data_IF_161557342857
#
_entry.id   IF_161557342857
#
_cell.length_a   1.000
_cell.length_b   1.000
_cell.length_c   1.000
_cell.angle_alpha   90.00
_cell.angle_beta   90.00
_cell.angle_gamma   90.00
#
_symmetry.space_group_name_H-M   'P 1'
#
loop_
_entity.id
_entity.type
_entity.pdbx_description
1 polymer ?
#
# COMPACT_ATOMS: atom_id res chain seq x y z
N UNK A 1 -20.64 58.11 35.26
CA UNK A 1 -20.85 56.74 35.48
C UNK A 1 -19.89 55.72 34.31
N UNK A 2 -18.35 55.71 33.80
CA UNK A 2 -18.21 55.32 33.06
C UNK A 2 -17.88 53.89 33.29
N UNK A 3 -18.50 53.37 32.11
CA UNK A 3 -18.58 51.64 32.48
C UNK A 3 -17.11 50.99 31.45
N UNK A 4 -16.10 50.74 31.94
CA UNK A 4 -15.17 49.93 31.06
C UNK A 4 -15.64 48.41 31.02
N UNK A 5 -15.72 48.91 29.43
CA UNK A 5 -15.57 46.93 29.02
C UNK A 5 -14.68 46.31 28.80
N UNK A 6 -14.42 45.59 29.45
CA UNK A 6 -13.06 44.38 29.55
C UNK A 6 -13.39 43.22 28.75
N UNK A 7 -12.59 43.68 27.20
CA UNK A 7 -12.68 42.73 26.24
C UNK A 7 -11.74 41.53 26.64
N UNK A 8 -12.10 40.62 26.96
CA UNK A 8 -11.59 39.45 27.03
C UNK A 8 -11.13 38.59 25.89
N UNK A 9 -9.94 38.84 25.21
CA UNK A 9 -9.25 37.85 24.21
C UNK A 9 -8.91 36.37 24.67
N UNK A 10 -9.69 35.53 24.01
CA UNK A 10 -9.63 34.38 24.24
C UNK A 10 -8.58 34.20 23.11
N UNK A 11 -6.90 33.59 23.34
CA UNK A 11 -6.55 33.21 22.76
C UNK A 11 -6.95 31.48 22.69
N UNK A 12 -7.24 30.91 21.66
CA UNK A 12 -7.45 29.87 21.41
C UNK A 12 -5.92 29.51 20.65
N UNK A 13 -4.64 28.91 21.58
CA UNK A 13 -3.69 28.33 21.12
C UNK A 13 -4.30 26.95 20.51
N UNK A 14 -4.51 26.79 19.15
CA UNK A 14 -4.21 25.44 18.36
C UNK A 14 -3.03 24.52 18.51
N UNK A 15 -2.98 23.80 19.41
CA UNK A 15 -1.57 22.91 19.57
C UNK A 15 -1.44 22.31 18.14
N UNK A 16 -0.54 23.07 17.27
CA UNK A 16 -0.42 21.98 16.56
C UNK A 16 0.47 21.24 16.99
N UNK A 17 -0.16 19.73 16.68
CA UNK A 17 0.66 18.54 17.08
C UNK A 17 1.73 18.29 15.61
N UNK A 18 2.94 17.90 16.67
CA UNK A 18 3.75 17.85 15.60
C UNK A 18 3.87 16.20 15.07
N UNK A 19 3.77 16.01 13.91
CA UNK A 19 3.56 15.71 12.84
C UNK A 19 4.83 14.26 13.24
N UNK A 20 4.52 12.25 13.85
CA UNK A 20 5.16 11.67 13.90
C UNK A 20 5.71 11.02 13.12
N UNK A 21 6.81 10.29 12.57
CA UNK A 21 7.32 9.31 12.09
C UNK A 21 7.11 8.32 13.16
N UNK A 22 6.33 7.27 12.75
CA UNK A 22 6.28 5.90 13.04
C UNK A 22 7.42 4.74 12.86
N UNK A 23 7.97 4.64 12.96
CA UNK A 23 8.93 3.30 12.35
C UNK A 23 8.04 1.98 12.71
N UNK A 24 7.32 1.39 11.12
CA UNK A 24 6.79 -0.02 11.13
C UNK A 24 7.74 -1.33 10.42
N UNK A 25 7.66 -2.13 11.39
CA UNK A 25 8.88 -3.69 10.83
C UNK A 25 7.75 -4.27 11.19
N UNK A 26 8.38 -5.74 10.38
CA UNK A 26 7.64 -7.12 10.51
C UNK A 26 6.58 -7.73 10.65
N UNK A 27 5.00 -8.00 11.59
CA UNK A 27 4.06 -8.10 11.25
C UNK A 27 2.81 -7.45 12.32
N UNK A 28 2.07 -6.76 11.60
CA UNK A 28 0.71 -6.48 12.03
C UNK A 28 -0.44 -7.13 11.95
N UNK A 29 -0.28 -7.87 13.32
CA UNK A 29 -1.29 -9.19 13.71
C UNK A 29 -3.01 -8.87 14.17
N UNK A 30 -2.68 -7.92 14.72
CA UNK A 30 -4.21 -7.15 15.11
C UNK A 30 -4.57 -5.69 14.25
N UNK A 31 -5.96 -5.83 13.92
CA UNK A 31 -6.56 -4.50 13.34
C UNK A 31 -5.67 -3.31 14.09
N UNK A 32 -5.28 -2.43 12.84
CA UNK A 32 -4.25 -1.46 13.31
C UNK A 32 -4.89 -0.13 12.29
N UNK A 33 -5.03 0.89 12.96
CA UNK A 33 -5.31 2.00 11.99
C UNK A 33 -4.01 2.79 11.50
N UNK A 34 -3.68 3.67 10.91
CA UNK A 34 -2.83 4.41 10.46
C UNK A 34 -3.54 5.74 10.54
N UNK A 35 -2.83 7.01 10.98
CA UNK A 35 -4.03 8.38 10.99
C UNK A 35 -3.19 9.27 10.29
N UNK A 36 -3.72 10.03 9.43
CA UNK A 36 -3.46 11.36 8.71
C UNK A 36 -2.24 12.43 9.78
N UNK A 37 -2.13 12.24 10.78
CA UNK A 37 -1.10 12.89 12.05
C UNK A 37 0.17 12.30 12.18
N UNK A 38 0.07 11.22 11.46
CA UNK A 38 1.82 10.68 11.19
C UNK A 38 1.81 10.31 10.38
N UNK A 39 3.23 10.09 9.90
CA UNK A 39 3.93 9.51 8.77
C UNK A 39 4.60 7.97 9.32
N UNK A 40 4.11 7.34 8.82
CA UNK A 40 4.41 5.69 8.89
C UNK A 40 5.95 5.16 8.01
N UNK A 41 6.62 5.27 8.58
CA UNK A 41 8.17 4.29 7.93
C UNK A 41 7.88 2.80 7.95
N UNK A 42 7.96 2.29 6.79
CA UNK A 42 8.20 0.70 6.50
C UNK A 42 9.18 0.49 6.31
N UNK A 43 9.83 -0.33 7.63
CA UNK A 43 11.16 -0.82 7.18
C UNK A 43 11.14 -2.23 7.54
N UNK A 44 11.91 -3.08 6.50
CA UNK A 44 11.81 -4.42 5.44
C UNK A 44 10.59 -4.69 5.64
N UNK A 45 10.29 -5.97 5.21
CA UNK A 45 9.21 -6.53 5.03
C UNK A 45 8.03 -6.12 6.26
N UNK A 46 6.71 -5.52 5.78
CA UNK A 46 5.65 -5.10 6.73
C UNK A 46 4.17 -6.23 6.44
N UNK A 47 4.34 -6.90 7.24
CA UNK A 47 3.02 -7.88 6.65
C UNK A 47 2.17 -7.50 7.65
N UNK A 48 0.76 -7.61 7.06
CA UNK A 48 -0.23 -7.67 7.17
C UNK A 48 -1.17 -9.46 7.92
N UNK A 49 -1.11 -9.95 9.03
CA UNK A 49 -1.69 -11.06 8.74
C UNK A 49 -2.26 -11.80 9.95
N UNK A 50 -3.04 -12.89 10.16
CA UNK A 50 -3.76 -13.63 11.44
C UNK A 50 -5.11 -12.59 11.01
N UNK A 51 -5.45 -12.76 9.90
CA UNK A 51 -7.09 -11.88 9.39
C UNK A 51 -7.29 -9.91 9.94
N UNK A 52 -6.28 -9.88 9.96
CA UNK A 52 -6.04 -8.19 10.46
C UNK A 52 -6.52 -7.27 9.42
N UNK A 53 -7.07 -6.33 9.45
CA UNK A 53 -7.36 -5.24 8.90
C UNK A 53 -6.05 -4.27 9.15
N UNK A 54 -5.80 -3.47 7.97
CA UNK A 54 -4.83 -2.21 7.84
C UNK A 54 -5.52 -1.19 7.54
N UNK A 55 -6.34 -0.44 8.29
CA UNK A 55 -6.85 0.55 8.00
C UNK A 55 -6.24 2.17 8.12
N UNK A 56 -5.82 2.76 6.99
CA UNK A 56 -5.48 4.13 6.42
C UNK A 56 -6.03 5.11 6.32
N UNK A 57 -6.13 6.18 7.30
CA UNK A 57 -6.97 7.50 7.21
C UNK A 57 -6.43 8.74 6.02
N UNK A 58 -7.42 8.74 5.50
CA UNK A 58 -7.23 9.51 4.20
C UNK A 58 -6.17 11.30 4.16
N UNK A 59 -5.16 11.28 3.56
CA UNK A 59 -4.40 11.78 3.71
C UNK A 59 -3.14 11.53 4.40
N UNK A 60 -2.93 10.41 5.14
CA UNK A 60 -1.51 9.75 5.34
C UNK A 60 -0.26 9.51 4.36
N UNK A 61 0.77 9.69 5.16
CA UNK A 61 1.69 9.40 4.22
C UNK A 61 2.38 8.52 4.82
N UNK A 62 2.99 6.96 3.94
CA UNK A 62 4.12 6.48 4.66
C UNK A 62 4.83 6.28 3.14
N UNK A 63 6.05 6.19 3.96
CA UNK A 63 7.46 5.83 3.26
C UNK A 63 8.02 4.78 3.50
N UNK A 64 8.98 4.11 2.52
CA UNK A 64 9.23 3.06 2.53
C UNK A 64 10.85 3.54 2.26
N UNK A 65 11.68 2.51 3.33
CA UNK A 65 12.82 2.59 3.50
C UNK A 65 13.66 1.34 2.48
N UNK A 66 14.72 2.17 1.87
CA UNK A 66 15.13 2.10 0.52
C UNK A 66 16.35 0.59 1.05
N UNK A 67 17.37 1.06 2.19
CA UNK A 67 18.06 -0.20 3.10
C UNK A 67 17.39 -1.57 2.85
N UNK A 68 16.16 -1.14 3.67
CA UNK A 68 15.74 -2.55 4.20
C UNK A 68 14.53 -3.05 3.32
N UNK A 69 14.14 -2.43 2.00
CA UNK A 69 13.76 -2.96 0.89
C UNK A 69 12.22 -3.14 1.65
N UNK A 70 12.05 -1.73 2.27
CA UNK A 70 10.35 -1.85 2.72
C UNK A 70 9.30 -1.18 1.94
N UNK A 71 8.43 -2.74 2.50
CA UNK A 71 7.39 -3.19 1.71
C UNK A 71 6.41 -2.87 2.44
N UNK A 72 4.78 -3.34 1.64
CA UNK A 72 3.89 -3.61 2.60
C UNK A 72 2.66 -4.91 1.66
N UNK A 73 2.98 -5.78 2.56
CA UNK A 73 2.69 -7.18 2.41
C UNK A 73 1.04 -7.14 3.23
N UNK A 74 -0.13 -7.37 2.53
CA UNK A 74 -1.40 -7.70 2.93
C UNK A 74 -1.25 -9.19 2.64
N UNK A 75 -1.48 -10.18 3.59
CA UNK A 75 -1.65 -11.78 3.10
C UNK A 75 -3.23 -12.31 3.10
N UNK A 76 -2.72 -13.57 2.67
CA UNK A 76 -4.48 -13.95 1.96
C UNK A 76 -5.18 -13.56 3.41
N UNK A 77 -6.21 -13.46 3.16
CA UNK A 77 -7.63 -13.29 4.76
C UNK A 77 -7.26 -11.97 5.27
N UNK A 78 -6.42 -11.67 5.15
CA UNK A 78 -6.47 -9.99 5.74
C UNK A 78 -6.54 -9.05 5.03
N UNK A 79 -6.84 -7.89 5.09
CA UNK A 79 -6.87 -6.40 4.60
C UNK A 79 -6.77 -5.37 4.82
N UNK A 80 -6.76 -4.33 3.59
CA UNK A 80 -6.23 -3.31 3.30
C UNK A 80 -7.96 -2.27 3.30
N UNK A 81 -7.53 -1.13 4.26
CA UNK A 81 -8.70 -0.35 4.06
C UNK A 81 -8.35 1.03 3.81
N UNK A 82 -7.71 1.74 2.31
CA UNK A 82 -6.89 2.91 2.17
C UNK A 82 -7.84 3.84 1.31
N UNK A 83 -8.58 4.39 1.75
CA UNK A 83 -10.06 4.98 1.47
C UNK A 83 -9.44 6.47 1.14
N UNK A 84 -8.64 6.94 0.93
CA UNK A 84 -8.41 8.57 0.37
C UNK A 84 -9.42 9.44 -0.38
N UNK A 85 -9.33 10.44 -0.36
CA UNK A 85 -10.14 11.10 -1.03
C UNK A 85 -9.42 12.19 -2.03
N UNK A 86 -10.10 12.87 -3.39
CA UNK A 86 -9.60 13.70 -4.16
C UNK A 86 -8.23 15.08 -3.58
N UNK A 87 -9.19 15.11 -2.35
CA UNK A 87 -8.53 16.24 -1.74
C UNK A 87 -7.49 15.81 -0.63
N UNK A 88 -7.75 14.76 -0.33
CA UNK A 88 -6.72 13.83 0.70
C UNK A 88 -6.53 12.55 0.71
N UNK A 89 -5.49 12.19 -0.81
CA UNK A 89 -4.96 11.06 -0.95
C UNK A 89 -4.14 10.09 0.00
N UNK A 90 -4.02 9.01 -0.12
CA UNK A 90 -3.16 8.46 0.62
C UNK A 90 -1.80 7.96 -0.34
N UNK A 91 -0.89 8.74 0.57
CA UNK A 91 0.66 8.45 -0.53
C UNK A 91 1.54 7.43 0.17
N UNK A 92 1.97 6.66 -0.41
CA UNK A 92 3.35 5.62 -0.40
C UNK A 92 4.36 6.27 -1.38
N UNK A 93 5.39 6.55 -0.72
CA UNK A 93 6.23 6.94 -0.92
C UNK A 93 8.05 6.90 -0.88
N UNK A 94 8.85 6.87 -1.44
CA UNK A 94 10.66 7.41 -0.90
C UNK A 94 10.68 7.51 0.03
N UNK A 95 11.79 7.13 1.28
CA UNK A 95 12.02 8.36 1.95
C UNK A 95 13.47 8.82 2.16
N UNK A 96 14.21 8.33 0.80
CA UNK A 96 15.32 9.54 0.52
C UNK A 96 14.95 11.03 0.13
N UNK A 97 15.87 11.76 0.56
CA UNK A 97 16.03 13.35 0.28
C UNK A 97 15.64 13.42 -1.49
N UNK A 98 15.90 12.77 -2.22
CA UNK A 98 16.07 12.63 -3.42
C UNK A 98 15.26 11.52 -3.98
N UNK A 99 14.13 11.55 -4.59
CA UNK A 99 13.59 10.21 -4.70
C UNK A 99 14.14 9.70 -6.83
N UNK A 100 13.98 8.39 -6.17
CA UNK A 100 14.13 7.68 -7.65
C UNK A 100 13.51 5.90 -7.51
N UNK A 101 13.40 6.03 -8.93
CA UNK A 101 13.30 5.19 -9.23
C UNK A 101 13.32 3.69 -8.51
N UNK A 102 12.63 2.58 -7.43
CA UNK A 102 13.43 1.29 -7.17
C UNK A 102 14.02 2.15 -5.41
N UNK A 103 13.49 2.80 -4.95
CA UNK A 103 13.76 3.53 -3.58
C UNK A 103 12.88 2.69 -2.28
N UNK A 104 12.04 1.92 -2.97
CA UNK A 104 11.38 1.01 -1.86
C UNK A 104 10.52 -0.09 -2.56
N UNK A 105 10.05 -1.05 -2.30
CA UNK A 105 9.68 -2.31 -2.46
C UNK A 105 8.39 -2.05 -3.05
N UNK A 106 7.10 -1.47 -2.25
CA UNK A 106 6.20 -1.13 -3.23
C UNK A 106 4.63 -1.99 -2.05
N UNK A 107 3.52 -2.13 -2.46
CA UNK A 107 2.45 -2.40 -1.59
C UNK A 107 1.76 -4.11 -2.87
N UNK A 108 1.68 -4.82 -2.16
CA UNK A 108 1.59 -6.33 -2.88
C UNK A 108 0.28 -7.13 -2.07
N UNK A 109 -0.93 -7.42 -2.36
CA UNK A 109 -1.96 -8.02 -1.99
C UNK A 109 -2.11 -9.19 -2.46
N UNK A 110 -2.46 -10.19 -1.47
CA UNK A 110 -2.36 -11.46 -1.33
C UNK A 110 -3.68 -11.88 -1.77
N UNK A 111 -4.79 -11.98 -2.40
CA UNK A 111 -5.93 -12.72 -2.40
C UNK A 111 -6.66 -14.36 -2.28
N UNK A 112 -7.40 -14.39 -2.09
CA UNK A 112 -7.96 -15.85 -2.30
C UNK A 112 -8.65 -16.23 -3.76
N UNK A 113 -8.64 -15.61 -4.89
CA UNK A 113 -9.57 -15.98 -5.85
C UNK A 113 -8.05 -16.43 -6.71
N UNK A 114 -9.38 -16.87 -7.97
CA UNK A 114 -8.67 -18.26 -8.84
C UNK A 114 -7.46 -17.46 -9.39
N UNK A 115 -6.08 -18.22 -9.80
CA UNK A 115 -5.23 -18.01 -10.28
C UNK A 115 -5.19 -19.50 -11.19
N UNK A 116 -3.92 -19.25 -12.42
CA UNK A 116 -3.54 -19.85 -13.77
C UNK A 116 -2.17 -20.46 -12.49
N UNK A 117 -1.84 -19.92 -12.04
CA UNK A 117 -0.40 -20.38 -10.83
C UNK A 117 -0.39 -21.71 -10.39
N UNK A 118 0.74 -22.32 -10.27
CA UNK A 118 0.86 -23.75 -9.52
C UNK A 118 2.25 -23.64 -8.55
N UNK A 119 1.90 -24.05 -7.30
CA UNK A 119 2.90 -23.89 -6.48
C UNK A 119 3.24 -25.10 -5.69
N UNK A 120 4.33 -26.03 -5.67
CA UNK A 120 4.97 -27.32 -5.26
C UNK A 120 3.59 -28.45 -5.81
N UNK A 121 3.37 -28.18 -6.97
CA UNK A 121 2.56 -29.53 -7.43
C UNK A 121 0.61 -28.94 -7.11
N UNK A 122 0.10 -27.89 -6.26
CA UNK A 122 -0.62 -27.70 -5.29
C UNK A 122 -1.26 -26.33 -7.14
N UNK A 123 -1.97 -26.71 -7.59
CA UNK A 123 -2.58 -25.54 -9.01
C UNK A 123 -3.90 -24.67 -7.90
N UNK A 124 -3.88 -23.48 -8.67
CA UNK A 124 -4.64 -22.26 -8.21
C UNK A 124 -3.91 -21.33 -6.59
N UNK A 125 -2.58 -21.96 -6.72
CA UNK A 125 -1.90 -21.28 -5.63
C UNK A 125 -0.49 -20.44 -6.33
N UNK A 126 -0.22 -19.88 -6.28
CA UNK A 126 0.91 -19.13 -6.43
C UNK A 126 1.80 -18.45 -5.63
N UNK A 127 3.48 -18.32 -5.72
CA UNK A 127 4.31 -17.65 -4.39
C UNK A 127 4.71 -16.52 -5.35
N UNK A 128 4.38 -15.12 -4.33
CA UNK A 128 4.81 -13.62 -4.76
C UNK A 128 6.37 -13.94 -4.96
N UNK A 129 6.67 -13.21 -6.24
CA UNK A 129 7.97 -12.56 -5.95
C UNK A 129 8.93 -11.89 -4.83
N UNK A 130 9.48 -11.33 -5.37
CA UNK A 130 10.76 -10.16 -4.39
C UNK A 130 10.73 -10.99 -3.30
N UNK A 131 10.76 -12.05 -3.32
CA UNK A 131 11.25 -12.63 -1.98
C UNK A 131 10.60 -12.90 -0.36
N UNK A 132 8.92 -12.51 -0.84
CA UNK A 132 8.05 -12.00 0.14
C UNK A 132 7.73 -13.47 0.64
N UNK A 133 7.74 -14.60 0.18
CA UNK A 133 7.41 -15.67 0.86
C UNK A 133 6.14 -16.36 1.17
N UNK A 134 4.81 -15.14 0.40
CA UNK A 134 3.43 -15.41 0.70
C UNK A 134 3.39 -15.88 -0.64
N UNK A 135 1.67 -16.70 -0.27
CA UNK A 135 1.49 -17.38 -0.72
C UNK A 135 -0.30 -16.79 -1.43
N UNK A 136 -0.30 -16.54 -2.67
CA UNK A 136 -1.86 -16.02 -3.12
C UNK A 136 -2.59 -17.46 -4.03
N UNK A 137 -3.79 -16.65 -4.27
CA UNK A 137 -4.98 -17.54 -4.63
C UNK A 137 -5.87 -18.76 -3.97
N UNK A 138 -6.74 -19.23 -4.52
CA UNK A 138 -7.56 -19.36 -4.08
C UNK A 138 -9.33 -20.12 -5.01
N UNK A 139 -10.61 -20.43 -4.43
CA UNK A 139 -11.68 -20.30 -5.25
C UNK A 139 -12.16 -19.69 -4.81
N UNK A 140 -12.20 -18.69 -4.28
CA UNK A 140 -12.99 -17.64 -4.03
C UNK A 140 -13.16 -16.05 -5.13
N UNK A 141 -13.80 -16.02 -6.11
CA UNK A 141 -14.24 -15.39 -7.22
C UNK A 141 -14.31 -13.69 -6.60
N UNK A 142 -15.02 -13.89 -5.58
CA UNK A 142 -15.27 -12.92 -4.69
C UNK A 142 -14.88 -12.05 -3.65
N UNK A 143 -13.46 -12.63 -3.22
CA UNK A 143 -12.84 -12.57 -2.61
C UNK A 143 -12.62 -11.02 -2.11
N UNK A 144 -12.56 -10.44 -1.01
CA UNK A 144 -12.63 -9.07 -0.63
C UNK A 144 -11.22 -8.54 0.25
N UNK A 145 -10.47 -8.52 -0.20
CA UNK A 145 -9.25 -7.95 0.43
C UNK A 145 -8.88 -6.60 0.88
N UNK A 146 -10.22 -5.77 0.70
CA UNK A 146 -10.11 -4.47 0.68
C UNK A 146 -10.85 -3.43 0.06
N UNK A 147 -9.94 -2.41 0.01
CA UNK A 147 -9.94 -0.72 -0.39
C UNK A 147 -8.75 -0.26 -0.80
N UNK A 148 -8.74 -0.50 -1.56
CA UNK A 148 -7.45 1.12 -2.07
C UNK A 148 -8.45 1.82 -2.76
N UNK A 149 -8.68 3.59 -2.88
CA UNK A 149 -9.57 4.67 -3.49
C UNK A 149 -8.33 5.63 -3.44
N UNK A 150 -7.74 6.42 -4.30
CA UNK A 150 -7.39 7.84 -4.03
C UNK A 150 -6.24 7.54 -3.27
N UNK A 151 -5.58 6.61 -4.01
CA UNK A 151 -3.76 6.25 -3.53
C UNK A 151 -2.73 6.42 -4.05
N UNK A 152 -1.63 7.33 -4.02
CA UNK A 152 -0.41 7.12 -5.12
C UNK A 152 0.05 6.43 -4.42
N UNK A 153 1.40 5.61 -5.33
CA UNK A 153 2.43 4.75 -5.26
C UNK A 153 3.66 5.54 -5.91
N UNK A 154 4.72 5.64 -5.36
CA UNK A 154 5.27 6.56 -5.93
C UNK A 154 7.17 5.95 -5.75
N UNK A 155 8.07 5.75 -6.26
CA UNK A 155 9.39 5.43 -6.55
C UNK A 155 9.37 4.19 -6.06
N UNK A 156 8.34 3.24 -5.87
CA UNK A 156 8.43 1.65 -5.83
C UNK A 156 9.59 1.26 -6.68
N UNK A 157 9.40 -0.65 -7.00
CA UNK A 157 10.05 -0.77 -8.18
C UNK A 157 11.42 -1.57 -7.26
N UNK A 158 11.84 -2.00 -6.13
CA UNK A 158 12.94 -2.16 -5.75
C UNK A 158 13.24 -3.78 -6.27
N UNK A 159 14.20 -4.06 -6.53
CA UNK A 159 15.23 -4.97 -7.37
C UNK A 159 15.50 -5.98 -5.69
N UNK A 160 14.39 -7.08 -5.33
CA UNK A 160 15.21 -8.10 -4.26
C UNK A 160 15.89 -9.21 -4.79
N UNK A 161 16.37 -9.51 -5.63
CA UNK A 161 17.66 -10.27 -6.72
C UNK A 161 17.07 -9.32 -8.19
N UNK A 162 18.52 -9.74 -8.53
CA UNK A 162 18.60 -9.25 -10.28
C UNK A 162 17.00 -10.24 -11.14
N UNK A 163 16.35 -9.63 -11.71
CA UNK A 163 15.26 -9.73 -12.41
C UNK A 163 14.47 -10.90 -11.42
N UNK A 164 14.12 -9.89 -10.32
CA UNK A 164 12.99 -10.88 -9.43
C UNK A 164 12.57 -9.33 -8.21
N UNK A 165 12.10 -8.27 -8.69
CA UNK A 165 11.92 -7.40 -8.12
C UNK A 165 10.48 -7.34 -7.38
N UNK A 166 9.97 -6.54 -6.53
CA UNK A 166 8.97 -5.78 -6.05
C UNK A 166 8.26 -4.58 -6.79
N UNK A 167 7.02 -5.02 -7.56
CA UNK A 167 6.27 -3.94 -8.07
C UNK A 167 5.51 -2.95 -7.61
N UNK A 168 5.42 -1.76 -8.23
CA UNK A 168 4.37 -0.82 -7.63
C UNK A 168 3.31 -1.43 -6.70
N UNK A 169 1.97 -1.60 -7.68
CA UNK A 169 1.07 -2.34 -6.83
C UNK A 169 1.25 -3.88 -7.17
N UNK A 170 1.16 -4.62 -6.44
CA UNK A 170 1.30 -6.40 -7.12
C UNK A 170 0.03 -6.99 -6.75
N UNK A 171 -0.64 -7.73 -7.50
CA UNK A 171 -2.02 -7.86 -6.79
C UNK A 171 -2.31 -9.33 -7.26
N UNK A 172 -1.81 -10.48 -6.60
CA UNK A 172 -1.51 -12.24 -6.16
C UNK A 172 -3.40 -12.17 -6.49
N UNK A 173 -3.90 -12.84 -6.74
CA UNK A 173 -5.06 -13.36 -6.72
C UNK A 173 -6.31 -12.62 -6.20
N UNK A 174 -6.02 -11.58 -6.30
CA UNK A 174 -7.08 -10.69 -6.03
C UNK A 174 -8.87 -10.89 -6.53
N UNK A 175 -9.99 -10.64 -5.32
CA UNK A 175 -10.99 -10.94 -5.80
C UNK A 175 -11.82 -9.79 -6.12
N UNK A 176 -12.73 -9.92 -6.83
CA UNK A 176 -13.93 -9.25 -7.38
C UNK A 176 -14.98 -8.42 -6.21
N UNK A 177 -14.55 -8.71 -4.98
CA UNK A 177 -15.49 -7.88 -4.00
C UNK A 177 -14.23 -6.64 -3.39
N UNK A 178 -12.95 -6.99 -4.29
CA UNK A 178 -12.21 -5.95 -3.75
C UNK A 178 -12.47 -4.31 -4.42
N UNK A 179 -12.10 -3.27 -3.84
CA UNK A 179 -12.45 -2.24 -4.53
C UNK A 179 -11.01 -1.42 -4.94
N UNK A 180 -10.52 -1.39 -6.11
CA UNK A 180 -9.22 -0.56 -6.62
C UNK A 180 -9.57 0.38 -7.38
N UNK A 181 -9.61 1.58 -7.36
CA UNK A 181 -10.08 2.22 -7.89
C UNK A 181 -9.40 3.85 -7.95
N UNK A 182 -8.77 5.11 -8.91
CA UNK A 182 -8.46 6.21 -8.29
C UNK A 182 -6.96 5.85 -8.03
N UNK A 183 -6.40 4.95 -8.61
CA UNK A 183 -4.78 4.58 -7.68
C UNK A 183 -3.80 4.96 -8.95
N UNK A 184 -2.98 5.67 -8.61
CA UNK A 184 -1.78 6.17 -9.68
C UNK A 184 -0.61 5.07 -8.97
N UNK A 185 0.27 5.13 -10.19
CA UNK A 185 1.68 4.36 -9.62
C UNK A 185 2.26 4.91 -10.37
N UNK A 186 3.54 5.66 -10.03
CA UNK A 186 4.26 6.56 -10.97
C UNK A 186 6.18 6.26 -10.44
N UNK A 187 6.95 6.54 -11.51
CA UNK A 187 8.46 6.32 -11.06
C UNK A 187 8.66 5.01 -10.62
N UNK A 188 8.16 4.21 -11.10
CA UNK A 188 8.13 2.32 -10.41
C UNK A 188 9.45 2.39 -11.14
N UNK A 189 10.59 1.44 -10.86
CA UNK A 189 11.44 1.15 -11.23
C UNK A 189 11.50 -0.44 -11.90
N UNK A 190 10.58 -0.80 -11.67
CA UNK A 190 9.57 -1.93 -12.28
C UNK A 190 8.25 -1.68 -12.32
N UNK A 191 7.29 -2.89 -12.80
CA UNK A 191 5.88 -2.49 -12.81
C UNK A 191 5.74 -1.48 -12.51
N UNK A 192 4.16 -0.55 -12.64
CA UNK A 192 3.19 0.23 -12.29
C UNK A 192 2.71 -0.96 -11.43
N UNK A 193 2.02 -1.65 -12.42
CA UNK A 193 0.55 -2.56 -11.40
C UNK A 193 0.96 -3.74 -12.58
N UNK A 194 0.59 -4.78 -11.71
CA UNK A 194 1.11 -6.32 -11.80
C UNK A 194 0.23 -7.39 -11.14
N UNK A 195 -0.73 -8.44 -11.63
CA UNK A 195 -1.52 -8.89 -12.08
C UNK A 195 -1.41 -10.47 -12.20
N UNK A 196 -1.04 -10.96 -10.76
CA UNK A 196 -0.84 -12.36 -10.83
C UNK A 196 -2.91 -13.68 -10.55
N UNK A 197 -3.25 -13.25 -11.90
CA UNK A 197 -4.63 -13.68 -11.92
C UNK A 197 -5.30 -13.21 -11.02
N UNK A 198 -6.54 -13.68 -10.36
CA UNK A 198 -7.72 -13.28 -9.54
C UNK A 198 -9.01 -12.55 -10.62
N UNK A 199 -9.73 -11.84 -10.16
CA UNK A 199 -10.61 -11.23 -10.51
C UNK A 199 -11.38 -9.86 -10.16
N UNK A 200 -10.82 -9.34 -9.71
CA UNK A 200 -10.69 -7.90 -9.28
C UNK A 200 -10.95 -7.12 -10.47
N UNK A 201 -11.69 -6.41 -10.31
CA UNK A 201 -12.35 -5.10 -11.57
C UNK A 201 -11.36 -3.38 -11.27
N UNK A 202 -9.84 -3.28 -11.07
CA UNK A 202 -9.58 -1.78 -10.96
C UNK A 202 -10.44 -0.44 -12.19
N UNK A 203 -10.57 0.14 -11.65
CA UNK A 203 -11.17 1.36 -12.07
C UNK A 203 -10.11 2.46 -12.18
N UNK A 204 -9.84 3.42 -13.14
CA UNK A 204 -9.24 5.20 -13.13
C UNK A 204 -7.75 4.69 -12.43
N UNK A 205 -7.29 3.84 -13.22
CA UNK A 205 -5.91 3.70 -13.13
C UNK A 205 -4.35 4.61 -14.07
N UNK A 206 -3.90 4.75 -12.99
CA UNK A 206 -2.67 5.45 -13.78
C UNK A 206 -1.51 5.36 -13.65
N UNK A 207 -0.58 4.66 -14.49
CA UNK A 207 0.80 4.55 -14.28
C UNK A 207 1.23 5.56 -15.28
N UNK A 208 2.35 5.82 -14.64
CA UNK A 208 3.32 7.17 -15.04
C UNK A 208 5.09 7.08 -14.71
N UNK A 209 5.24 6.56 -15.83
CA UNK A 209 6.77 6.88 -16.00
C UNK A 209 7.35 5.63 -15.03
N UNK A 210 6.42 4.63 -15.35
CA UNK A 210 7.33 3.26 -15.11
C UNK A 210 8.59 2.47 -15.87
N UNK A 211 9.24 2.35 -15.20
CA UNK A 211 10.51 1.97 -16.18
C UNK A 211 10.68 0.65 -17.26
N UNK A 212 9.70 -0.26 -16.07
CA UNK A 212 9.26 -1.81 -17.00
C UNK A 212 7.95 -1.57 -17.63
N UNK A 213 7.60 -2.09 -17.18
CA UNK A 213 5.57 -2.33 -17.86
C UNK A 213 4.49 -1.62 -17.08
N UNK A 214 3.60 -0.75 -17.58
CA UNK A 214 2.97 -0.02 -16.97
C UNK A 214 1.95 -0.64 -16.33
N UNK A 215 1.41 -1.99 -16.90
CA UNK A 215 0.57 -2.80 -16.59
C UNK A 215 0.64 -4.26 -17.33
N UNK A 216 1.19 -5.23 -16.13
CA UNK A 216 1.68 -6.26 -16.80
C UNK A 216 0.81 -7.35 -16.02
N UNK A 217 0.59 -8.76 -16.76
CA UNK A 217 -0.50 -10.37 -16.16
C UNK A 217 -0.18 -10.91 -16.69
N UNK A 218 -0.20 -11.71 -15.38
CA UNK A 218 0.44 -13.50 -15.43
C UNK A 218 -0.62 -14.33 -15.17
#
# INVERSE_FOLDING_TARGET
MKKAFLLLTFIVAASIAATAQIVVSGNITANTTWTKNNVYLLSGFVYVKNDATLTIEPGTVIKGDKNTKGSLIVTRGCKIVASGTPDEPIVFTSNEATPTYGDWGGVIICGKAPTNASNNGVDGEGLVEGGVGELYGGNDPMDNSGVLRYVRIEYAGIAFQPNNEINGLTMGGVGAGTTIEYVQVSYANDDAFEWFGGTVNCKYLIAYRALDDDFDCD
#
